data_IF_915193338933
#
_entry.id   IF_915193338933
#
_cell.length_a   1.000
_cell.length_b   1.000
_cell.length_c   1.000
_cell.angle_alpha   90.00
_cell.angle_beta   90.00
_cell.angle_gamma   90.00
#
_symmetry.space_group_name_H-M   'P 1'
#
loop_
_entity.id
_entity.type
_entity.pdbx_description
1 polymer ?
#
# COMPACT_ATOMS: atom_id res chain seq x y z
N UNK A 1 -15.23 1.05 22.33
CA UNK A 1 -15.22 2.02 21.14
C UNK A 1 -14.83 3.33 20.98
N UNK A 2 -14.44 3.96 22.01
CA UNK A 2 -14.08 5.12 22.43
C UNK A 2 -12.60 5.83 21.96
N UNK A 3 -11.83 4.71 22.75
CA UNK A 3 -10.26 5.22 22.41
C UNK A 3 -10.29 4.69 21.25
N UNK A 4 -10.61 3.44 20.26
CA UNK A 4 -10.18 3.50 18.91
C UNK A 4 -10.66 4.70 18.36
N UNK A 5 -11.75 5.30 18.11
CA UNK A 5 -12.14 6.68 17.46
C UNK A 5 -11.36 7.88 17.81
N UNK A 6 -10.79 7.75 18.73
CA UNK A 6 -9.92 8.88 19.64
C UNK A 6 -8.23 8.46 18.91
N UNK A 7 -8.02 7.34 18.90
CA UNK A 7 -6.82 7.36 17.98
C UNK A 7 -7.04 7.67 16.65
N UNK A 8 -8.13 7.57 15.98
CA UNK A 8 -8.27 7.56 14.96
C UNK A 8 -8.30 9.22 14.56
N UNK A 9 -9.08 10.02 15.12
CA UNK A 9 -9.01 11.46 15.29
C UNK A 9 -7.48 12.15 15.15
N UNK A 10 -6.75 11.40 16.06
CA UNK A 10 -5.31 11.57 16.88
C UNK A 10 -4.38 11.81 15.51
N UNK A 11 -4.78 10.86 14.87
CA UNK A 11 -3.38 9.95 13.30
C UNK A 11 -4.25 10.65 12.21
N UNK A 12 -5.51 10.96 11.98
CA UNK A 12 -6.59 11.24 10.68
C UNK A 12 -5.10 11.98 9.67
N UNK A 13 -4.27 13.24 10.11
CA UNK A 13 -3.33 13.46 9.40
C UNK A 13 -2.06 12.56 8.90
N UNK A 14 -2.11 11.69 9.71
CA UNK A 14 -0.66 10.55 9.27
C UNK A 14 -1.83 9.63 8.15
N UNK A 15 -2.76 9.21 8.27
CA UNK A 15 -3.47 7.84 7.43
C UNK A 15 -3.80 9.01 6.22
N UNK A 16 -4.15 10.13 6.33
CA UNK A 16 -4.65 11.12 4.80
C UNK A 16 -3.21 11.09 3.71
N UNK A 17 -2.03 11.10 4.52
CA UNK A 17 -1.00 11.51 3.78
C UNK A 17 -0.50 9.63 3.18
N UNK A 18 -0.52 8.83 3.98
CA UNK A 18 -0.59 7.49 3.94
C UNK A 18 -1.50 7.83 2.80
N UNK A 19 -2.61 7.70 2.47
CA UNK A 19 -3.63 7.28 1.30
C UNK A 19 -3.11 8.53 0.29
N UNK A 20 -3.03 9.23 0.17
CA UNK A 20 -2.15 10.44 -0.90
C UNK A 20 -1.21 10.05 -1.17
N UNK A 21 0.23 9.47 -0.42
CA UNK A 21 1.03 8.26 -1.15
C UNK A 21 0.63 7.52 -1.81
N UNK A 22 -0.02 7.22 -1.78
CA UNK A 22 -0.54 5.57 -2.29
C UNK A 22 -1.24 6.11 -3.78
N UNK A 23 -2.66 6.98 -3.06
CA UNK A 23 -3.06 6.98 -4.64
C UNK A 23 -2.40 8.07 -5.80
N UNK A 24 -1.19 8.80 -5.54
CA UNK A 24 -0.45 9.69 -6.27
C UNK A 24 -0.12 8.33 -7.22
N UNK A 25 0.54 6.96 -7.06
CA UNK A 25 0.73 6.07 -7.94
C UNK A 25 -0.77 5.95 -9.23
N UNK A 26 -0.22 6.26 -10.15
CA UNK A 26 -1.11 6.08 -11.19
C UNK A 26 -0.99 4.82 -12.09
N UNK A 27 -1.35 3.84 -10.76
CA UNK A 27 -1.73 2.00 -11.10
C UNK A 27 -2.56 1.65 -11.93
N UNK A 28 -3.43 2.04 -12.91
CA UNK A 28 -3.88 2.12 -13.77
C UNK A 28 -4.28 0.51 -14.54
N UNK A 29 -4.65 -0.54 -14.01
CA UNK A 29 -4.33 -1.91 -14.65
C UNK A 29 -4.97 -1.88 -16.34
N UNK A 30 -5.98 -1.17 -16.42
CA UNK A 30 -6.52 -1.40 -17.48
C UNK A 30 -5.54 -0.89 -18.86
N UNK A 31 -5.36 -0.08 -18.30
CA UNK A 31 -3.95 0.94 -19.67
C UNK A 31 -2.33 0.16 -19.29
N UNK A 32 -2.05 0.04 -20.54
CA UNK A 32 -0.39 -1.46 -20.66
C UNK A 32 0.31 0.17 -19.94
N UNK A 33 0.32 1.43 -20.59
CA UNK A 33 1.31 2.10 -20.29
C UNK A 33 1.57 2.43 -18.37
N UNK A 34 0.62 1.99 -18.05
CA UNK A 34 1.10 2.03 -16.77
C UNK A 34 1.09 0.58 -15.96
N UNK A 35 2.04 -0.08 -16.50
CA UNK A 35 2.75 -1.77 -15.84
C UNK A 35 3.64 -1.37 -14.91
N UNK A 36 4.52 -0.23 -15.28
CA UNK A 36 5.42 0.18 -14.32
C UNK A 36 5.21 0.67 -12.57
N UNK A 37 3.81 1.91 -13.04
CA UNK A 37 3.20 1.79 -11.74
C UNK A 37 2.93 1.18 -10.86
N UNK A 38 2.13 -0.16 -11.44
CA UNK A 38 2.08 -1.38 -10.73
C UNK A 38 2.78 -2.21 -9.98
N UNK A 39 3.86 -2.18 -10.90
CA UNK A 39 4.93 -2.70 -9.87
C UNK A 39 5.12 -2.01 -9.05
N UNK A 40 5.54 -0.51 -9.05
CA UNK A 40 5.69 0.90 -7.80
C UNK A 40 4.44 0.83 -7.07
N UNK A 41 2.95 0.51 -7.19
CA UNK A 41 2.39 0.32 -6.27
C UNK A 41 2.59 -0.74 -5.16
N UNK A 42 2.95 -2.14 -5.93
CA UNK A 42 3.38 -3.10 -5.48
C UNK A 42 4.31 -2.96 -4.36
N UNK A 43 5.69 -2.55 -4.77
CA UNK A 43 6.71 -1.75 -4.32
C UNK A 43 6.62 -0.85 -2.62
N UNK A 44 5.70 -0.23 -3.18
CA UNK A 44 4.91 0.75 -2.35
C UNK A 44 4.34 0.63 -1.12
N UNK A 45 3.14 -0.86 -1.39
CA UNK A 45 2.91 -1.47 -0.01
C UNK A 45 3.73 -2.50 0.47
N UNK A 46 4.15 -3.40 0.31
CA UNK A 46 5.85 -3.85 0.62
C UNK A 46 6.10 -3.43 1.82
N UNK A 47 6.62 -2.18 1.74
CA UNK A 47 7.78 -1.37 2.46
C UNK A 47 6.70 -0.64 3.60
N UNK A 48 5.44 0.13 3.25
CA UNK A 48 4.08 0.14 3.96
C UNK A 48 4.24 -0.57 4.73
N UNK A 49 3.63 -1.82 4.48
CA UNK A 49 3.50 -2.78 5.43
C UNK A 49 4.83 -3.45 6.64
N UNK A 50 5.87 -3.13 5.94
CA UNK A 50 7.16 -3.29 6.24
C UNK A 50 7.27 -2.11 7.83
N UNK A 51 6.89 -0.82 7.43
CA UNK A 51 6.78 0.14 8.36
C UNK A 51 5.99 0.05 9.30
N UNK A 52 4.69 -0.41 8.95
CA UNK A 52 3.63 -1.01 10.17
C UNK A 52 4.32 -2.29 10.95
N UNK A 53 5.20 -2.72 10.89
CA UNK A 53 5.68 -4.14 11.66
C UNK A 53 5.03 -5.37 11.28
N UNK A 54 4.73 -5.16 9.81
CA UNK A 54 4.36 -6.88 9.38
C UNK A 54 5.52 -7.83 9.35
N UNK A 55 5.71 -8.96 9.86
CA UNK A 55 6.92 -9.82 9.68
C UNK A 55 7.54 -10.17 8.61
N UNK A 56 6.88 -10.69 7.44
CA UNK A 56 6.61 -11.24 6.14
C UNK A 56 6.09 -10.20 4.99
N UNK A 57 6.90 -9.98 4.09
CA UNK A 57 6.23 -9.07 3.27
C UNK A 57 6.89 -9.13 1.86
N UNK A 58 5.84 -9.83 0.99
CA UNK A 58 7.01 -10.19 -0.49
C UNK A 58 6.29 -10.12 -1.72
N UNK A 59 6.61 -9.77 -2.81
CA UNK A 59 6.17 -9.36 -4.07
C UNK A 59 6.36 -10.83 -4.96
N UNK A 60 4.68 -11.63 -4.97
CA UNK A 60 5.15 -12.47 -6.35
C UNK A 60 4.58 -11.86 -7.36
N UNK A 61 5.78 -12.44 -8.56
CA UNK A 61 5.67 -12.08 -9.61
C UNK A 61 4.41 -12.55 -10.62
N UNK A 62 3.60 -12.31 -11.43
CA UNK A 62 3.00 -13.26 -12.32
C UNK A 62 2.58 -13.03 -13.69
N UNK A 63 2.34 -13.74 -14.66
CA UNK A 63 1.67 -13.14 -15.97
C UNK A 63 1.14 -11.94 -15.99
N UNK A 64 0.67 -11.16 -15.22
CA UNK A 64 -0.11 -10.21 -15.05
C UNK A 64 0.44 -9.08 -13.99
N UNK A 65 -0.29 -8.55 -13.21
CA UNK A 65 -0.10 -7.74 -11.98
C UNK A 65 0.40 -8.49 -11.02
N UNK A 66 1.69 -8.05 -10.27
CA UNK A 66 2.03 -8.13 -8.99
C UNK A 66 1.37 -8.80 -7.74
N UNK A 67 1.30 -9.76 -7.30
CA UNK A 67 0.94 -9.63 -5.99
C UNK A 67 1.86 -9.48 -4.78
N UNK A 68 1.26 -8.20 -3.60
CA UNK A 68 1.79 -8.31 -2.62
C UNK A 68 1.17 -9.30 -1.19
N UNK A 69 1.94 -10.12 -0.71
CA UNK A 69 1.68 -10.84 0.06
C UNK A 69 2.17 -10.44 1.63
N UNK A 70 1.50 -10.68 2.62
CA UNK A 70 1.82 -9.99 3.81
C UNK A 70 1.29 -11.13 4.97
N UNK A 71 2.67 -11.30 6.09
CA UNK A 71 2.01 -12.38 7.30
C UNK A 71 2.56 -11.61 8.55
N UNK A 72 1.93 -11.20 9.42
CA UNK A 72 2.02 -11.06 10.99
C UNK A 72 2.05 -12.21 11.71
#
# INVERSE_FOLDING_TARGET
MSQIKNYIREHEARFLEDLFELIRIPSVSAKSEHKPDMQRCAEYWRDHLKKLGVQTVEIYQTAGNPIVFGHY
#
